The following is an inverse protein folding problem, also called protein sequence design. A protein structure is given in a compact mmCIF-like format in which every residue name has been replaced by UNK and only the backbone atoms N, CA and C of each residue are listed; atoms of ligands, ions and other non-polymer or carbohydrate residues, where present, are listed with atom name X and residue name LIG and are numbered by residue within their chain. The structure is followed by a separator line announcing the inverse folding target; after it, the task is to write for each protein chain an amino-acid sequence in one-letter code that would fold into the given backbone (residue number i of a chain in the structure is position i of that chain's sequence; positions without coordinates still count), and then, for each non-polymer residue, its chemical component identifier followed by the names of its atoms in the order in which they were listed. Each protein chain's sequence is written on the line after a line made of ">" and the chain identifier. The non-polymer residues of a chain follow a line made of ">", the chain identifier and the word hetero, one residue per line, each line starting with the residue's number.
data_IF_683236131677
#
_entry.id   IF_683236131677
#
_cell.length_a   1.000
_cell.length_b   1.000
_cell.length_c   1.000
_cell.angle_alpha   90.00
_cell.angle_beta   90.00
_cell.angle_gamma   90.00
#
_symmetry.space_group_name_H-M   'P 1'
#
loop_
_entity.id
_entity.type
_entity.pdbx_description
1 polymer ?
#
# COMPACT_ATOMS: atom_id res chain seq x y z
N UNK A 1 -12.07 16.67 -10.96
CA UNK A 1 -11.27 17.41 -11.46
C UNK A 1 -11.03 17.15 -13.18
N UNK A 2 -11.11 15.79 -13.38
CA UNK A 2 -10.91 15.19 -15.04
C UNK A 2 -11.36 15.76 -15.42
N UNK A 3 -12.97 15.69 -15.44
CA UNK A 3 -14.54 16.06 -16.28
C UNK A 3 -13.92 17.69 -16.54
N UNK A 4 -13.16 18.57 -15.52
CA UNK A 4 -13.30 19.92 -15.86
C UNK A 4 -11.95 20.31 -16.39
N UNK A 5 -11.19 19.72 -16.32
CA UNK A 5 -10.02 20.18 -17.21
C UNK A 5 -8.81 20.70 -16.04
N UNK A 6 -9.46 20.80 -14.61
CA UNK A 6 -8.86 20.74 -13.67
C UNK A 6 -7.73 19.92 -12.96
N UNK A 7 -6.21 20.54 -13.15
CA UNK A 7 -5.24 19.74 -12.89
C UNK A 7 -4.47 19.48 -11.24
N UNK A 8 -5.13 20.71 -10.60
CA UNK A 8 -4.98 21.05 -8.80
C UNK A 8 -5.90 21.81 -8.58
N UNK A 9 -6.21 21.86 -7.32
CA UNK A 9 -7.22 22.07 -6.39
C UNK A 9 -6.39 22.13 -5.41
N UNK A 10 -6.60 23.76 -4.60
CA UNK A 10 -6.25 24.60 -3.26
C UNK A 10 -7.01 23.32 -2.13
N UNK A 11 -6.63 22.80 -1.26
CA UNK A 11 -7.19 22.66 -0.05
C UNK A 11 -6.87 23.95 1.01
N UNK A 12 -8.36 24.15 1.62
CA UNK A 12 -8.29 25.45 2.53
C UNK A 12 -8.90 24.77 3.75
N UNK A 13 -8.79 25.47 5.09
CA UNK A 13 -9.22 25.56 6.17
C UNK A 13 -10.55 26.66 6.10
N UNK A 14 -11.30 26.46 6.93
CA UNK A 14 -12.79 27.24 7.50
C UNK A 14 -12.85 29.01 7.14
N UNK A 15 -11.17 29.38 7.07
CA UNK A 15 -10.95 30.82 7.02
C UNK A 15 -10.34 30.80 5.71
N UNK A 16 -10.24 29.97 4.79
CA UNK A 16 -10.24 30.26 3.65
C UNK A 16 -8.63 30.09 3.36
N UNK A 17 -7.70 29.86 4.41
CA UNK A 17 -6.41 29.51 4.30
C UNK A 17 -5.72 28.36 3.27
N UNK A 18 -5.16 28.43 2.64
CA UNK A 18 -4.11 27.45 2.13
C UNK A 18 -3.26 26.31 2.86
N UNK A 19 -3.71 25.38 3.42
CA UNK A 19 -3.41 23.99 3.67
C UNK A 19 -2.65 23.34 3.29
N UNK A 20 -2.87 23.33 1.80
CA UNK A 20 -2.41 22.31 0.52
C UNK A 20 -2.75 22.03 -0.56
N UNK A 21 -2.34 21.36 -1.79
CA UNK A 21 -3.20 21.11 -2.91
C UNK A 21 -2.62 19.64 -3.01
N UNK A 22 -4.46 19.44 -3.80
CA UNK A 22 -4.40 18.31 -4.26
C UNK A 22 -4.21 18.23 -5.93
N UNK A 23 -3.93 17.46 -6.43
CA UNK A 23 -3.42 16.98 -7.83
C UNK A 23 -3.96 15.66 -8.42
N UNK A 24 -4.02 15.73 -9.85
CA UNK A 24 -4.20 14.78 -10.28
C UNK A 24 -3.66 13.42 -10.19
N UNK A 25 -2.31 13.53 -9.93
CA UNK A 25 -1.55 12.47 -9.41
C UNK A 25 -1.60 11.97 -8.35
N UNK A 26 -2.29 12.76 -6.88
CA UNK A 26 -2.48 12.46 -6.03
C UNK A 26 -3.47 11.49 -6.33
N UNK A 27 -4.81 11.66 -6.95
CA UNK A 27 -5.97 11.22 -6.95
C UNK A 27 -5.81 9.92 -7.20
N UNK A 28 -4.68 9.68 -8.73
CA UNK A 28 -4.23 8.20 -9.53
C UNK A 28 -3.55 7.50 -8.66
N UNK A 29 -2.56 8.19 -7.80
CA UNK A 29 -1.93 7.42 -6.83
C UNK A 29 -2.33 6.86 -5.59
N UNK A 30 -3.93 7.58 -5.19
CA UNK A 30 -4.73 7.31 -4.36
C UNK A 30 -5.46 5.64 -4.85
N UNK A 31 -6.12 6.04 -6.07
CA UNK A 31 -6.40 4.40 -6.47
C UNK A 31 -5.54 3.47 -6.75
N UNK A 32 -4.28 3.60 -6.91
CA UNK A 32 -3.54 2.30 -7.55
C UNK A 32 -2.93 1.52 -5.93
N UNK A 33 -2.69 2.40 -4.65
CA UNK A 33 -2.67 2.18 -3.69
C UNK A 33 -3.33 1.83 -2.70
N UNK A 34 -4.55 1.80 -3.24
CA UNK A 34 -5.99 1.50 -1.91
C UNK A 34 -6.36 -0.29 -2.51
N UNK A 35 -6.59 -0.62 -1.63
CA UNK A 35 -7.12 -2.33 -1.48
C UNK A 35 -8.61 -2.58 -1.71
N UNK A 36 -8.64 -1.76 -2.69
CA UNK A 36 -10.31 -2.02 -3.28
C UNK A 36 -10.98 -3.57 -3.03
N UNK A 37 -12.43 -3.57 -2.51
CA UNK A 37 -12.91 -4.98 -3.28
C UNK A 37 -12.69 -5.42 -4.88
N UNK A 38 -12.42 -4.58 -5.52
CA UNK A 38 -12.36 -5.45 -7.04
C UNK A 38 -10.78 -5.83 -7.28
N UNK A 39 -9.67 -5.09 -6.25
CA UNK A 39 -8.28 -5.33 -6.52
C UNK A 39 -7.98 -6.80 -6.02
N UNK A 40 -8.85 -6.88 -4.82
CA UNK A 40 -8.79 -8.18 -4.12
C UNK A 40 -9.42 -9.17 -4.55
N UNK A 41 -10.52 -9.25 -5.54
CA UNK A 41 -11.02 -10.35 -6.14
C UNK A 41 -10.70 -10.25 -7.36
N UNK A 42 -9.37 -9.31 -7.85
CA UNK A 42 -9.19 -9.28 -9.11
C UNK A 42 -7.51 -10.55 -9.01
N UNK A 43 -6.97 -10.41 -7.61
CA UNK A 43 -5.74 -10.79 -7.16
C UNK A 43 -6.49 -12.54 -7.06
N UNK A 44 -7.74 -12.61 -5.61
CA UNK A 44 -8.00 -13.70 -6.33
C UNK A 44 -8.30 -14.70 -7.76
N UNK A 45 -8.76 -14.39 -8.04
CA UNK A 45 -8.79 -14.97 -9.79
C UNK A 45 -8.02 -15.55 -10.24
N UNK A 46 -6.99 -14.04 -10.04
CA UNK A 46 -5.51 -14.56 -11.01
C UNK A 46 -4.49 -15.99 -9.89
N UNK A 47 -4.71 -15.78 -8.76
CA UNK A 47 -4.14 -17.29 -7.85
C UNK A 47 -5.24 -18.41 -8.65
N UNK A 48 -6.39 -18.41 -8.49
CA UNK A 48 -6.99 -19.47 -8.93
C UNK A 48 -6.80 -19.90 -10.27
N UNK A 49 -6.38 -19.12 -11.17
CA UNK A 49 -5.93 -19.33 -12.48
C UNK A 49 -4.61 -19.88 -12.31
N UNK A 50 -3.61 -19.04 -12.05
CA UNK A 50 -2.24 -19.44 -11.69
C UNK A 50 -1.94 -21.02 -11.46
N UNK A 51 -2.99 -21.52 -9.98
CA UNK A 51 -2.92 -22.05 -9.41
C UNK A 51 -3.18 -23.66 -10.05
N UNK A 52 -4.60 -23.28 -10.32
CA UNK A 52 -5.47 -24.18 -10.77
C UNK A 52 -6.15 -25.02 -8.76
N UNK A 53 -6.69 -23.75 -8.62
CA UNK A 53 -7.41 -23.64 -6.75
C UNK A 53 -8.69 -23.24 -6.85
N UNK A 54 -9.45 -23.23 -5.67
CA UNK A 54 -10.32 -22.63 -5.35
C UNK A 54 -9.96 -21.54 -4.30
N UNK A 55 -10.61 -20.34 -3.95
CA UNK A 55 -9.97 -20.04 -2.77
C UNK A 55 -11.78 -18.98 -1.77
N UNK A 56 -11.42 -19.15 -0.74
CA UNK A 56 -12.45 -17.52 -0.10
C UNK A 56 -12.12 -16.63 0.39
N UNK A 57 -12.72 -15.31 0.55
CA UNK A 57 -12.55 -14.06 1.30
C UNK A 57 -13.26 -13.94 2.36
N UNK A 58 -12.41 -13.61 3.49
CA UNK A 58 -12.69 -13.35 4.61
C UNK A 58 -12.46 -11.74 4.78
N UNK A 59 -13.26 -10.86 5.72
CA UNK A 59 -12.51 -9.78 6.43
C UNK A 59 -12.29 -10.06 7.87
N UNK A 60 -11.03 -9.56 8.48
CA UNK A 60 -10.71 -10.05 9.94
C UNK A 60 -10.15 -9.05 10.56
N UNK A 61 -9.47 -9.37 11.74
CA UNK A 61 -8.81 -8.75 12.09
C UNK A 61 -7.63 -9.63 12.73
N UNK A 62 -6.23 -9.35 12.21
CA UNK A 62 -5.62 -10.58 12.06
C UNK A 62 -4.28 -10.13 13.37
N UNK A 63 -3.76 -11.25 13.93
CA UNK A 63 -2.24 -10.34 14.67
C UNK A 63 -0.71 -10.09 13.99
N UNK A 64 -0.52 -9.11 14.09
CA UNK A 64 0.46 -8.58 13.52
C UNK A 64 2.07 -9.24 13.40
N UNK A 65 1.94 -10.03 14.41
CA UNK A 65 3.09 -11.27 14.66
C UNK A 65 2.92 -12.23 13.67
N UNK A 66 1.44 -12.61 13.51
CA UNK A 66 1.81 -13.98 12.29
C UNK A 66 1.82 -13.19 11.29
N UNK A 67 1.72 -12.33 10.49
CA UNK A 67 1.99 -11.82 9.80
C UNK A 67 3.33 -11.99 8.60
N UNK A 68 4.13 -12.36 7.90
CA UNK A 68 4.71 -12.43 6.82
C UNK A 68 4.78 -11.80 5.62
N UNK A 69 5.53 -10.71 5.75
CA UNK A 69 5.95 -9.76 4.79
C UNK A 69 6.61 -10.19 2.91
N UNK A 70 5.74 -9.56 2.31
CA UNK A 70 6.53 -10.12 0.96
C UNK A 70 7.27 -8.98 0.16
N UNK A 71 7.54 -7.67 0.96
CA UNK A 71 8.35 -6.77 0.50
C UNK A 71 8.89 -6.38 1.05
N UNK A 72 10.83 -5.72 0.88
CA UNK A 72 12.03 -5.26 1.89
C UNK A 72 12.18 -4.03 1.96
N UNK A 73 11.06 -3.41 1.75
CA UNK A 73 11.84 -1.58 1.63
C UNK A 73 9.93 -1.08 1.67
N UNK A 74 9.73 0.09 2.60
CA UNK A 74 8.59 0.87 2.88
C UNK A 74 9.35 2.42 2.78
N UNK A 75 8.92 3.07 2.63
CA UNK A 75 8.90 4.41 2.53
C UNK A 75 8.45 5.28 3.24
N UNK A 76 8.75 6.12 4.53
CA UNK A 76 8.92 7.14 5.45
C UNK A 76 7.67 8.00 5.42
N UNK A 77 8.20 8.70 4.30
CA UNK A 77 6.90 9.60 3.62
C UNK A 77 5.59 9.10 3.41
N UNK A 78 5.65 7.85 3.31
CA UNK A 78 4.51 7.30 2.90
C UNK A 78 3.58 6.06 4.38
N UNK A 79 4.61 5.85 5.19
CA UNK A 79 4.47 5.97 7.34
C UNK A 79 3.68 6.63 7.10
N UNK A 80 4.18 7.92 7.26
CA UNK A 80 3.69 9.14 8.21
C UNK A 80 2.06 8.80 7.67
N UNK A 81 2.19 9.32 6.34
CA UNK A 81 0.34 9.30 5.64
C UNK A 81 -0.24 7.81 6.24
N UNK A 82 0.55 6.99 6.60
CA UNK A 82 -0.34 5.58 6.74
C UNK A 82 -1.10 5.47 8.30
N UNK A 83 0.01 6.50 8.68
CA UNK A 83 -0.11 6.61 10.57
C UNK A 83 -1.42 7.40 10.70
N UNK A 84 -1.88 8.20 9.78
CA UNK A 84 -2.79 9.45 10.09
C UNK A 84 -4.15 8.76 9.80
N UNK A 85 -3.98 7.65 8.47
CA UNK A 85 -5.21 6.49 8.06
C UNK A 85 -5.62 6.13 9.19
N UNK A 86 -4.91 5.88 9.59
CA UNK A 86 -4.73 4.34 11.09
C UNK A 86 -5.55 5.07 12.41
N UNK A 87 -4.66 6.43 12.61
CA UNK A 87 -5.64 7.31 14.07
C UNK A 87 -6.85 7.66 13.34
N UNK A 88 -7.20 7.78 12.52
CA UNK A 88 -8.63 8.63 12.02
C UNK A 88 -9.33 7.73 11.89
N UNK A 89 -9.27 5.69 11.95
CA UNK A 89 -10.00 4.91 11.64
C UNK A 89 -10.18 4.86 10.13
N UNK A 90 -9.48 5.20 9.09
CA UNK A 90 -9.63 5.68 7.63
C UNK A 90 -8.69 4.54 6.93
N UNK A 91 -8.11 4.10 7.42
CA UNK A 91 -7.02 2.82 6.84
C UNK A 91 -7.94 1.79 6.31
N UNK A 92 -7.37 1.44 5.43
CA UNK A 92 -8.32 0.23 3.98
C UNK A 92 -7.78 -1.21 4.90
N UNK A 93 -8.27 -1.89 5.01
CA UNK A 93 -7.70 -3.50 4.97
C UNK A 93 -6.16 -3.72 3.98
N UNK A 94 -5.51 -4.64 4.68
CA UNK A 94 -4.53 -4.93 3.98
C UNK A 94 -4.66 -6.47 3.65
N UNK A 95 -4.01 -6.75 2.52
CA UNK A 95 -4.41 -8.07 1.49
C UNK A 95 -3.49 -9.24 2.15
N UNK A 96 -4.20 -10.22 2.31
CA UNK A 96 -3.05 -11.32 2.92
C UNK A 96 -3.84 -13.06 2.10
N UNK A 97 -2.63 -13.79 2.42
CA UNK A 97 -3.18 -15.22 2.05
C UNK A 97 -2.98 -15.83 3.10
N UNK A 98 -3.70 -16.69 3.83
CA UNK A 98 -3.11 -17.44 4.70
C UNK A 98 -2.94 -18.65 3.96
N UNK A 99 -1.80 -18.96 4.87
CA UNK A 99 -0.44 -19.90 4.74
C UNK A 99 -0.88 -21.19 5.42
N UNK A 100 -1.11 -20.92 7.24
CA UNK A 100 -1.67 -21.84 7.72
C UNK A 100 -2.66 -21.35 8.70
N UNK A 101 -3.20 -22.12 9.45
CA UNK A 101 -3.99 -21.59 11.05
C UNK A 101 -3.68 -20.43 11.42
N UNK A 102 -2.13 -19.98 11.48
CA UNK A 102 -1.25 -19.12 12.33
C UNK A 102 -0.09 -18.31 11.50
N UNK A 103 -0.41 -17.97 10.37
CA UNK A 103 0.00 -17.55 9.43
C UNK A 103 -0.63 -16.94 7.92
N UNK A 104 0.30 -15.86 8.28
CA UNK A 104 -0.58 -15.34 6.82
C UNK A 104 0.44 -14.08 5.95
N UNK A 105 0.49 -14.52 4.79
CA UNK A 105 1.49 -13.99 4.12
C UNK A 105 0.43 -12.52 3.47
N UNK A 106 1.51 -11.11 3.85
CA UNK A 106 1.33 -10.06 3.23
C UNK A 106 1.30 -10.03 1.92
N UNK A 107 0.49 -9.43 0.73
CA UNK A 107 0.53 -9.63 -0.42
C UNK A 107 0.32 -7.39 -0.58
N UNK A 108 -0.43 -7.08 0.17
CA UNK A 108 -0.95 -5.92 -0.14
C UNK A 108 -0.69 -4.92 1.03
N UNK A 109 -0.65 -4.32 1.32
CA UNK A 109 -0.74 -3.02 2.50
C UNK A 109 0.57 -3.14 3.16
N UNK A 110 2.17 -2.86 3.03
CA UNK A 110 3.31 -3.22 4.12
C UNK A 110 3.24 -1.90 4.47
N UNK A 111 3.19 -0.65 3.94
CA UNK A 111 3.39 0.81 4.68
C UNK A 111 2.39 0.65 5.88
N UNK A 112 1.21 0.01 5.76
CA UNK A 112 -0.25 0.41 6.70
C UNK A 112 0.40 -0.77 7.67
N UNK A 113 1.09 -2.39 7.25
CA UNK A 113 1.21 -3.01 8.32
C UNK A 113 2.09 -2.58 9.60
N UNK A 114 3.17 -2.33 8.73
CA UNK A 114 4.53 -1.36 9.28
C UNK A 114 4.03 -0.43 10.20
N UNK A 115 3.44 0.97 9.49
CA UNK A 115 2.87 1.76 10.47
C UNK A 115 1.96 0.88 11.97
N UNK A 116 1.02 0.44 11.60
CA UNK A 116 0.32 -0.28 12.40
C UNK A 116 1.22 -0.94 13.50
N UNK A 117 2.36 -1.33 13.13
CA UNK A 117 3.40 -2.26 14.08
C UNK A 117 3.85 -1.30 15.27
N UNK A 118 4.36 -0.09 14.08
CA UNK A 118 5.18 1.03 14.96
C UNK A 118 4.57 1.81 15.88
N UNK A 119 3.07 2.03 15.69
CA UNK A 119 2.16 2.61 16.90
C UNK A 119 1.65 1.28 17.98
N UNK A 120 2.11 0.08 17.73
CA UNK A 120 2.08 -0.75 19.08
C UNK A 120 0.61 -1.26 19.06
N UNK A 121 0.17 -1.52 17.51
CA UNK A 121 -1.49 -2.55 17.57
C UNK A 121 -0.63 -3.76 17.70
N UNK A 122 -1.81 -4.67 17.94
CA UNK A 122 -1.19 -5.96 18.18
C UNK A 122 -1.72 -6.70 17.23
N UNK A 123 -2.86 -6.26 16.60
CA UNK A 123 -3.48 -6.70 15.06
C UNK A 123 -4.47 -5.63 14.11
N UNK A 124 -4.51 -5.52 12.94
CA UNK A 124 -4.18 -4.96 11.88
C UNK A 124 -5.71 -5.62 11.21
N UNK A 125 -7.04 -4.79 10.80
CA UNK A 125 -7.84 -5.45 9.62
C UNK A 125 -7.66 -5.79 8.57
N UNK A 126 -7.77 -7.16 7.62
CA UNK A 126 -6.86 -7.67 6.55
C UNK A 126 -8.50 -8.34 5.75
N UNK A 127 -8.49 -8.32 4.56
CA UNK A 127 -8.72 -9.23 3.88
C UNK A 127 -7.85 -10.62 3.31
N UNK A 128 -9.04 -11.79 4.11
CA UNK A 128 -7.85 -12.92 4.04
C UNK A 128 -8.61 -13.99 3.14
N UNK A 129 -6.93 -14.34 2.21
CA UNK A 129 -7.67 -15.00 0.97
C UNK A 129 -6.76 -16.49 1.76
N UNK A 130 -7.95 -17.80 1.86
CA UNK A 130 -7.92 -18.79 1.77
C UNK A 130 -7.67 -19.48 0.80
N UNK A 131 -7.31 -20.48 0.62
CA UNK A 131 -6.66 -21.48 -0.53
C UNK A 131 -7.18 -22.52 -0.28
N UNK A 132 -7.81 -23.39 -1.34
CA UNK A 132 -8.41 -24.88 -1.13
C UNK A 132 -7.14 -25.54 -1.10
N UNK A 133 -5.90 -26.09 -1.27
CA UNK A 133 -4.69 -26.68 -1.42
C UNK A 133 -3.73 -25.80 -0.50
N UNK A 134 -3.10 -26.86 0.49
CA UNK A 134 -1.66 -25.98 0.77
C UNK A 134 -0.69 -25.73 0.09
N UNK A 135 -0.13 -24.63 -0.86
CA UNK A 135 0.67 -24.49 -1.77
C UNK A 135 1.20 -23.28 -1.46
N UNK A 136 2.74 -23.35 -2.27
CA UNK A 136 3.51 -22.44 -1.61
C UNK A 136 3.75 -21.70 -3.06
N UNK A 137 3.27 -20.27 -2.70
CA UNK A 137 3.30 -19.40 -3.86
C UNK A 137 4.03 -18.45 -4.32
N UNK A 138 4.30 -18.45 -5.41
CA UNK A 138 5.81 -17.60 -6.22
C UNK A 138 6.29 -17.15 -5.43
N UNK A 139 5.33 -15.80 -5.03
CA UNK A 139 5.76 -14.32 -4.00
C UNK A 139 6.82 -14.87 -2.54
N UNK A 140 6.12 -16.12 -2.27
CA UNK A 140 6.38 -15.97 -0.72
C UNK A 140 8.12 -16.69 -1.25
N UNK A 141 7.87 -17.55 -2.24
CA UNK A 141 9.35 -18.05 -2.70
C UNK A 141 10.54 -17.11 -2.66
N UNK A 142 9.90 -15.83 -3.47
CA UNK A 142 10.78 -14.93 -4.07
C UNK A 142 11.07 -13.76 -2.48
N UNK A 143 10.54 -13.68 -1.87
CA UNK A 143 10.67 -13.19 -0.18
C UNK A 143 11.75 -13.81 0.68
N UNK A 144 11.41 -15.37 0.38
CA UNK A 144 12.47 -16.16 1.27
C UNK A 144 13.88 -16.41 0.89
N UNK A 145 13.79 -15.98 -0.68
CA UNK A 145 15.26 -15.47 -1.53
C UNK A 145 15.92 -14.83 -1.08
N UNK A 146 15.16 -13.41 -1.15
CA UNK A 146 15.54 -12.36 -0.54
C UNK A 146 15.48 -11.60 0.73
N UNK A 147 16.00 -13.11 1.45
CA UNK A 147 15.69 -12.92 3.28
C UNK A 147 14.71 -12.19 3.77
N UNK A 148 13.42 -12.23 3.27
CA UNK A 148 12.33 -11.66 4.24
C UNK A 148 11.48 -12.90 4.94
N UNK A 149 11.48 -12.66 6.15
CA UNK A 149 11.00 -13.80 6.94
C UNK A 149 10.25 -12.93 8.28
N UNK A 150 9.92 -11.97 8.55
CA UNK A 150 9.79 -11.24 9.55
C UNK A 150 9.83 -9.94 8.96
N UNK A 151 8.53 -9.43 9.78
CA UNK A 151 8.33 -7.95 9.96
C UNK A 151 10.39 -6.78 10.12
N UNK A 152 10.79 -8.02 10.85
CA UNK A 152 12.18 -6.54 11.17
C UNK A 152 12.79 -6.70 10.02
N UNK A 153 12.97 -7.50 9.49
CA UNK A 153 13.48 -7.65 7.40
C UNK A 153 13.16 -6.76 6.63
N UNK A 154 11.99 -5.63 7.19
CA UNK A 154 11.57 -4.54 6.55
C UNK A 154 12.33 -3.56 6.67
N UNK A 155 13.81 -3.03 5.35
CA UNK A 155 14.23 -1.51 5.31
C UNK A 155 12.60 -0.30 5.54
N UNK A 156 13.25 0.61 6.27
CA UNK A 156 12.81 2.31 5.85
C UNK A 156 14.16 2.65 5.23
N UNK A 157 13.15 3.49 4.61
CA UNK A 157 14.06 4.59 3.26
C UNK A 157 13.25 5.80 3.63
N UNK A 158 14.38 6.67 4.44
CA UNK A 158 13.82 7.70 5.25
C UNK A 158 14.31 8.79 3.59
N UNK A 159 15.10 8.68 2.66
CA UNK A 159 15.86 10.35 2.09
C UNK A 159 15.43 9.47 0.19
N UNK A 160 14.55 8.65 0.27
CA UNK A 160 14.27 8.12 -0.77
C UNK A 160 12.43 8.63 -1.19
N UNK A 161 12.06 9.60 -2.42
CA UNK A 161 10.82 9.54 -2.41
C UNK A 161 10.62 8.23 -3.60
N UNK A 162 9.54 7.83 -3.21
CA UNK A 162 8.48 6.30 -3.72
C UNK A 162 8.83 6.91 -4.96
N UNK A 163 9.71 5.40 -5.78
CA UNK A 163 9.34 5.63 -7.47
C UNK A 163 8.24 6.49 -8.34
N UNK A 164 7.10 6.44 -7.99
CA UNK A 164 5.77 7.44 -8.54
C UNK A 164 6.03 8.89 -8.15
N UNK A 165 6.64 9.14 -6.72
CA UNK A 165 6.92 10.75 -6.78
C UNK A 165 8.36 10.84 -7.71
N UNK A 166 9.65 10.74 -7.59
CA UNK A 166 10.75 10.18 -8.65
C UNK A 166 10.15 10.43 -10.01
N UNK A 167 8.94 9.71 -10.60
CA UNK A 167 8.99 9.41 -12.27
C UNK A 167 8.10 10.90 -12.26
N UNK A 168 7.10 11.25 -11.34
CA UNK A 168 6.56 12.38 -11.72
C UNK A 168 7.03 13.81 -11.50
N UNK A 169 8.22 13.35 -10.51
CA UNK A 169 9.21 14.77 -10.23
C UNK A 169 9.88 14.93 -11.33
N UNK A 170 10.35 14.32 -11.82
CA UNK A 170 11.54 14.34 -13.25
C UNK A 170 10.43 14.63 -14.60
N UNK A 171 9.15 14.45 -14.57
CA UNK A 171 8.43 15.04 -15.59
C UNK A 171 7.85 16.84 -14.83
N UNK A 172 8.49 17.21 -13.91
CA UNK A 172 8.10 18.89 -13.54
C UNK A 172 9.23 19.33 -14.09
N UNK A 173 10.88 18.85 -13.63
CA UNK A 173 11.84 19.36 -14.06
C UNK A 173 12.12 19.48 -15.27
N UNK A 174 11.86 18.60 -16.23
CA UNK A 174 12.08 19.05 -17.92
C UNK A 174 10.84 19.78 -18.25
N UNK A 175 9.91 20.89 -17.73
CA UNK A 175 9.12 21.93 -17.99
C UNK A 175 9.33 23.31 -17.42
N UNK A 176 10.89 22.99 -16.40
CA UNK A 176 10.85 24.63 -16.04
C UNK A 176 11.93 25.29 -16.32
N UNK A 177 12.15 25.34 -17.83
CA UNK A 177 12.92 26.53 -18.18
C UNK A 177 12.16 27.13 -18.59
N UNK A 178 12.15 28.21 -17.27
CA UNK A 178 11.58 29.55 -17.05
C UNK A 178 12.59 30.72 -17.83
N UNK A 179 12.56 30.59 -18.92
CA UNK A 179 12.95 31.57 -19.87
C UNK A 179 12.88 33.20 -18.89
N UNK A 180 13.92 33.67 -18.16
CA UNK A 180 13.95 35.02 -17.84
C UNK A 180 13.82 36.01 -18.74
N UNK A 181 12.76 36.61 -18.36
CA UNK A 181 12.06 37.83 -19.84
C UNK A 181 13.05 38.88 -18.97
N UNK A 182 13.97 39.37 -19.80
CA UNK A 182 14.92 40.77 -19.43
C UNK A 182 14.00 41.51 -19.67
#
# INVERSE_FOLDING_TARGET
>A
MFRLGISRLPVTDENKKVLGIITNTDILRSHIERSTPEKVNQFRKTLEQLYGIKTTLDKEKVDIVNLKPTQDKVYADELEGRTYEIERGLAEPIIVVKINEHKYLVVDGHHRLVASYKMGNDKITAYVISLSKNIKLGIEKTAEKNGIHSLKDIEIIADAQHPLIAITGSLRDKNTTIKKWG
#
